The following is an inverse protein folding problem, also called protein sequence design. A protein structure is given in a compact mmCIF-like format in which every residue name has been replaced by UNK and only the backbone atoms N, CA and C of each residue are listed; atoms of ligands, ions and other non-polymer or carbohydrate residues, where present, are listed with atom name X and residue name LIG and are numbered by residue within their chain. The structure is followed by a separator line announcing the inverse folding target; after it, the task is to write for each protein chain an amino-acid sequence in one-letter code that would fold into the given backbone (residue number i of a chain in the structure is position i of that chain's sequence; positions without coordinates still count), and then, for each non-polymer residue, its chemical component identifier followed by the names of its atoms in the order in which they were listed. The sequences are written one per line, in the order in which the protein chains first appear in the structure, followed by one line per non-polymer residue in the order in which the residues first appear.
data_IF_282979529056
#
_entry.id   IF_282979529056
#
_cell.length_a   1.000
_cell.length_b   1.000
_cell.length_c   1.000
_cell.angle_alpha   90.00
_cell.angle_beta   90.00
_cell.angle_gamma   90.00
#
_symmetry.space_group_name_H-M   'P 1'
#
loop_
_entity.id
_entity.type
_entity.pdbx_description
1 polymer ?
#
# COMPACT_ATOMS: atom_id res chain seq x y z
N UNK A 1 24.54 -7.59 -8.92
CA UNK A 1 24.91 -6.98 -7.58
C UNK A 1 23.70 -7.52 -6.61
N UNK A 2 23.43 -8.61 -5.35
CA UNK A 2 22.72 -8.79 -4.85
C UNK A 2 22.05 -7.14 -4.28
N UNK A 3 20.77 -6.91 -4.73
CA UNK A 3 20.19 -6.11 -4.30
C UNK A 3 19.54 -6.33 -2.90
N UNK A 4 19.70 -4.92 -2.00
CA UNK A 4 19.22 -5.04 -0.34
C UNK A 4 18.00 -4.76 -0.36
N UNK A 5 17.36 -6.21 -0.64
CA UNK A 5 15.84 -6.36 -0.50
C UNK A 5 15.55 -7.23 0.33
N UNK A 6 15.20 -7.13 1.43
CA UNK A 6 14.58 -8.06 2.42
C UNK A 6 13.13 -8.21 2.85
N UNK A 7 12.87 -9.33 3.13
CA UNK A 7 11.06 -9.64 3.37
C UNK A 7 11.00 -9.65 5.01
N UNK A 8 9.96 -8.58 5.34
CA UNK A 8 9.89 -8.70 6.84
C UNK A 8 8.39 -9.38 7.10
N UNK A 9 8.68 -10.26 8.31
CA UNK A 9 6.85 -11.07 8.34
C UNK A 9 6.50 -10.47 9.86
N UNK A 10 5.53 -9.53 9.55
CA UNK A 10 5.10 -9.08 10.96
C UNK A 10 3.89 -9.64 11.28
N UNK A 11 3.80 -10.16 12.59
CA UNK A 11 2.49 -10.40 13.23
C UNK A 11 1.50 -9.30 14.13
N UNK A 12 0.94 -8.73 13.04
CA UNK A 12 -0.09 -7.64 14.16
C UNK A 12 -1.00 -8.10 15.25
N UNK A 13 -1.44 -7.95 15.90
CA UNK A 13 -2.32 -8.13 16.85
C UNK A 13 -4.15 -8.43 16.04
N UNK A 14 -3.91 -8.75 15.02
CA UNK A 14 -5.26 -9.16 13.81
C UNK A 14 -6.36 -9.40 14.17
N UNK A 15 -6.68 -10.32 15.34
CA UNK A 15 -7.83 -10.90 16.11
C UNK A 15 -8.55 -10.10 16.30
N UNK A 16 -8.52 -9.07 16.42
CA UNK A 16 -10.02 -8.10 16.92
C UNK A 16 -10.58 -7.33 15.60
N UNK A 17 -9.47 -7.82 14.36
CA UNK A 17 -10.31 -6.75 13.11
C UNK A 17 -10.90 -7.64 12.42
N UNK A 18 -11.13 -8.93 12.64
CA UNK A 18 -11.95 -10.18 12.34
C UNK A 18 -13.53 -9.42 12.68
N UNK A 19 -13.53 -8.94 14.15
CA UNK A 19 -15.13 -8.85 14.63
C UNK A 19 -15.35 -7.34 14.39
N UNK A 20 -14.86 -6.50 13.73
CA UNK A 20 -15.64 -5.45 13.11
C UNK A 20 -15.97 -5.22 12.43
N UNK A 21 -17.43 -4.58 12.11
CA UNK A 21 -18.27 -4.38 11.16
C UNK A 21 -17.87 -3.82 9.51
N UNK A 22 -18.44 -4.52 8.86
CA UNK A 22 -16.99 -4.30 7.10
C UNK A 22 -17.99 -2.93 6.91
N UNK A 23 -18.91 -2.42 7.28
CA UNK A 23 -19.24 -1.10 6.30
C UNK A 23 -19.42 0.02 7.38
N UNK A 24 -18.69 0.16 8.68
CA UNK A 24 -18.98 1.27 9.69
C UNK A 24 -17.29 1.89 10.04
N UNK A 25 -16.23 1.15 8.95
CA UNK A 25 -14.86 1.61 8.93
C UNK A 25 -14.45 1.83 7.69
N UNK A 26 -13.76 2.71 6.91
CA UNK A 26 -12.85 3.09 6.11
C UNK A 26 -12.05 1.70 5.54
N UNK A 27 -11.96 1.10 6.25
CA UNK A 27 -10.76 -0.33 6.13
C UNK A 27 -10.99 -1.13 5.06
N UNK A 28 -10.42 -1.57 4.05
CA UNK A 28 -10.39 -2.50 3.15
C UNK A 28 -10.74 -3.94 3.97
N UNK A 29 -11.94 -4.52 2.96
CA UNK A 29 -12.56 -5.45 3.94
C UNK A 29 -11.64 -7.00 3.59
N UNK A 30 -10.15 -6.88 2.61
CA UNK A 30 -9.66 -7.78 2.25
C UNK A 30 -8.67 -7.89 3.37
N UNK A 31 -8.30 -7.21 3.77
CA UNK A 31 -7.46 -7.55 4.99
C UNK A 31 -8.58 -7.89 6.51
N UNK A 32 -9.40 -7.87 6.73
CA UNK A 32 -9.97 -8.57 7.60
C UNK A 32 -10.58 -9.90 7.12
N UNK A 33 -10.45 -10.53 5.95
CA UNK A 33 -10.81 -11.91 5.42
C UNK A 33 -9.14 -13.03 5.49
N UNK A 34 -8.21 -12.34 5.20
CA UNK A 34 -6.65 -12.77 4.92
C UNK A 34 -5.52 -12.72 5.49
N UNK A 35 -5.85 -12.03 6.73
CA UNK A 35 -4.72 -11.49 7.40
C UNK A 35 -4.45 -12.23 8.87
N UNK A 36 -3.57 -13.54 8.31
CA UNK A 36 -3.17 -13.57 9.75
C UNK A 36 -1.78 -12.97 9.95
N UNK A 37 -1.22 -12.63 8.74
CA UNK A 37 0.16 -11.92 9.29
C UNK A 37 0.18 -10.85 7.65
N UNK A 38 1.63 -10.08 8.07
CA UNK A 38 1.64 -9.45 6.58
C UNK A 38 2.99 -9.80 6.37
N UNK A 39 3.29 -9.58 5.02
CA UNK A 39 4.54 -9.80 4.24
C UNK A 39 5.05 -8.55 3.61
N UNK A 40 5.99 -7.90 4.14
CA UNK A 40 6.44 -6.36 3.96
C UNK A 40 8.04 -6.67 3.02
N UNK A 41 8.01 -6.75 2.26
CA UNK A 41 9.14 -6.34 1.26
C UNK A 41 9.90 -4.73 1.29
N UNK A 42 10.40 -4.87 2.05
CA UNK A 42 11.94 -3.59 2.12
C UNK A 42 13.23 -3.43 1.42
N UNK A 43 13.25 -2.17 1.20
CA UNK A 43 14.61 -1.99 0.69
C UNK A 43 15.26 -1.46 1.86
N UNK A 44 16.46 -1.83 2.16
CA UNK A 44 17.33 -0.61 3.03
C UNK A 44 18.68 -0.55 2.33
N UNK A 45 19.07 0.56 2.60
CA UNK A 45 20.06 1.35 2.40
C UNK A 45 20.97 2.06 3.48
N UNK A 46 22.29 2.01 3.54
CA UNK A 46 22.80 3.11 4.41
C UNK A 46 23.03 4.58 4.24
N UNK A 47 23.47 5.57 5.00
CA UNK A 47 22.63 6.94 4.70
C UNK A 47 23.89 7.28 3.56
N UNK A 48 25.10 7.23 3.26
CA UNK A 48 25.95 7.36 2.16
C UNK A 48 26.27 6.53 1.27
N UNK A 49 24.73 5.65 1.10
CA UNK A 49 24.86 5.18 -0.45
C UNK A 49 24.77 6.06 -1.39
N UNK A 50 25.09 5.84 -2.64
CA UNK A 50 25.23 6.47 -3.64
C UNK A 50 23.63 6.11 -4.20
N UNK A 51 22.94 7.78 -4.68
CA UNK A 51 21.94 7.71 -4.70
C UNK A 51 21.31 6.64 -6.14
N UNK A 52 22.43 6.30 -6.94
CA UNK A 52 22.36 5.84 -8.05
C UNK A 52 22.22 4.00 -7.74
N UNK A 53 22.27 3.78 -6.56
CA UNK A 53 22.16 2.41 -5.89
C UNK A 53 20.54 2.76 -5.57
N UNK A 54 20.21 3.35 -4.56
CA UNK A 54 18.86 3.42 -4.33
C UNK A 54 17.99 3.73 -5.14
N UNK A 55 18.23 4.17 -6.23
CA UNK A 55 17.25 4.68 -7.40
C UNK A 55 17.24 3.29 -7.40
N UNK A 56 18.22 2.19 -7.54
CA UNK A 56 17.90 0.22 -8.19
C UNK A 56 17.47 -0.43 -7.09
N UNK A 57 17.09 0.34 -5.71
CA UNK A 57 16.92 -0.77 -4.59
C UNK A 57 15.11 -0.61 -5.10
N UNK A 58 14.34 0.63 -4.87
CA UNK A 58 12.99 0.67 -5.26
C UNK A 58 12.81 0.04 -6.51
N UNK A 59 12.64 -0.07 -7.68
CA UNK A 59 12.24 -1.04 -8.59
C UNK A 59 12.28 -2.51 -7.88
N UNK A 60 13.39 -2.79 -7.77
CA UNK A 60 13.82 -4.34 -7.03
C UNK A 60 12.44 -4.88 -6.21
N UNK A 61 12.19 -3.62 -5.17
CA UNK A 61 11.09 -4.02 -3.83
C UNK A 61 10.11 -4.31 -4.56
N UNK A 62 9.57 -3.35 -5.67
CA UNK A 62 8.28 -3.43 -6.23
C UNK A 62 7.97 -4.78 -6.88
N UNK A 63 9.32 -4.87 -7.56
CA UNK A 63 8.92 -6.18 -8.21
C UNK A 63 8.80 -7.57 -7.34
N UNK A 64 9.34 -7.94 -6.00
CA UNK A 64 9.33 -8.78 -5.41
C UNK A 64 8.19 -8.78 -4.50
N UNK A 65 7.51 -7.13 -4.75
CA UNK A 65 5.96 -7.15 -3.85
C UNK A 65 5.01 -7.58 -4.65
N UNK A 66 4.84 -7.35 -6.19
CA UNK A 66 3.88 -7.50 -7.02
C UNK A 66 4.12 -9.03 -7.18
N UNK A 67 5.47 -9.99 -7.26
CA UNK A 67 5.83 -11.40 -7.79
C UNK A 67 4.93 -11.94 -6.16
N UNK A 68 5.45 -11.46 -5.32
CA UNK A 68 4.96 -12.33 -3.78
C UNK A 68 3.28 -11.80 -3.70
N UNK A 69 2.73 -10.93 -4.15
CA UNK A 69 0.84 -10.59 -4.36
C UNK A 69 0.24 -11.43 -5.07
N UNK A 70 1.08 -11.87 -6.18
CA UNK A 70 0.52 -12.52 -7.07
C UNK A 70 0.45 -14.34 -6.91
N UNK A 71 1.82 -14.04 -6.13
CA UNK A 71 2.04 -15.91 -5.54
C UNK A 71 0.89 -16.28 -4.62
N UNK A 72 0.78 -15.32 -3.40
CA UNK A 72 -0.16 -15.49 -2.81
C UNK A 72 -1.89 -15.41 -2.84
N UNK A 73 -1.99 -14.43 -3.91
CA UNK A 73 -3.61 -14.40 -4.50
C UNK A 73 -3.92 -12.98 -3.20
N UNK A 74 -2.82 -12.28 -2.82
CA UNK A 74 -3.04 -11.16 -2.21
C UNK A 74 -2.31 -9.69 -2.88
N UNK A 75 -2.73 -9.74 -3.97
CA UNK A 75 -2.70 -8.09 -5.17
C UNK A 75 -3.99 -7.44 -4.30
N UNK A 76 -4.72 -7.70 -3.58
CA UNK A 76 -5.97 -7.01 -3.72
C UNK A 76 -6.31 -6.22 -2.48
N UNK A 77 -4.76 -6.52 -1.42
CA UNK A 77 -4.86 -6.26 -0.23
C UNK A 77 -3.32 -5.88 0.59
N UNK A 78 -3.31 -4.42 0.38
CA UNK A 78 -2.12 -3.71 0.64
C UNK A 78 -2.39 -2.82 1.80
N UNK A 79 -1.19 -2.47 2.78
CA UNK A 79 -0.52 -1.89 3.99
C UNK A 79 -0.60 -0.66 3.67
N UNK A 80 -1.79 0.83 3.10
CA UNK A 80 -1.75 1.92 2.74
C UNK A 80 -0.79 2.68 3.49
N UNK A 81 -0.54 2.63 4.73
CA UNK A 81 1.19 3.34 5.27
C UNK A 81 2.45 2.43 5.18
N UNK A 82 2.21 1.53 4.59
CA UNK A 82 3.61 0.76 4.58
C UNK A 82 3.60 0.15 3.10
N UNK A 83 3.03 0.21 2.49
CA UNK A 83 2.59 -0.35 0.73
C UNK A 83 3.25 0.62 0.03
N UNK A 84 3.66 -0.37 -1.03
CA UNK A 84 4.81 0.34 -2.32
C UNK A 84 4.25 1.22 -3.17
N UNK A 85 4.47 2.54 -3.19
CA UNK A 85 4.32 3.95 -3.79
C UNK A 85 4.35 2.98 -5.60
N UNK A 86 4.69 2.40 -5.97
CA UNK A 86 4.58 2.08 -7.51
C UNK A 86 3.79 1.20 -7.55
N UNK A 87 2.59 0.52 -6.68
CA UNK A 87 1.42 -0.26 -7.05
C UNK A 87 0.63 0.40 -7.85
N UNK A 88 0.57 -0.13 -9.27
CA UNK A 88 -0.84 0.23 -10.02
C UNK A 88 -1.79 -0.23 -9.51
N UNK A 89 -1.97 -1.38 -8.28
CA UNK A 89 -3.47 -1.73 -8.17
C UNK A 89 -3.84 -0.53 -7.01
N UNK A 90 -2.78 0.30 -6.64
CA UNK A 90 -3.12 0.90 -5.02
C UNK A 90 -4.83 1.23 -4.60
N UNK A 91 -5.51 1.63 -5.62
CA UNK A 91 -7.20 1.94 -5.66
C UNK A 91 -7.50 0.88 -4.68
N UNK A 92 -7.53 -0.13 -5.46
CA UNK A 92 -7.97 -1.82 -4.97
C UNK A 92 -7.34 -2.23 -3.92
N UNK A 93 -6.03 -2.33 -3.90
CA UNK A 93 -5.22 -2.78 -2.66
C UNK A 93 -5.11 -1.86 -1.39
N UNK A 94 -5.61 -0.91 -1.34
CA UNK A 94 -5.59 0.20 -0.25
C UNK A 94 -7.08 0.34 0.61
N UNK A 95 -8.26 0.19 -0.63
CA UNK A 95 -9.33 0.76 -0.46
C UNK A 95 -10.24 -0.36 -0.81
N UNK A 96 -10.06 -1.10 -1.48
CA UNK A 96 -10.80 -1.89 -2.24
C UNK A 96 -12.26 -1.85 -2.51
N UNK A 97 -13.22 -2.46 -2.06
CA UNK A 97 -14.82 -1.55 -2.75
C UNK A 97 -15.29 -0.56 -2.12
N UNK A 98 -14.30 0.05 -0.99
CA UNK A 98 -14.58 1.42 -0.41
C UNK A 98 -14.22 2.85 -1.23
N UNK A 99 -13.46 2.57 -2.25
CA UNK A 99 -12.83 3.57 -3.18
C UNK A 99 -13.52 4.17 -3.31
N UNK A 100 -14.83 4.19 -4.28
CA UNK A 100 -15.79 5.02 -4.40
C UNK A 100 -16.61 5.88 -3.62
N UNK A 101 -16.40 5.19 -2.47
CA UNK A 101 -17.44 5.47 -1.39
C UNK A 101 -16.70 6.86 -0.90
N UNK A 102 -15.07 6.64 -0.65
CA UNK A 102 -13.96 7.39 0.00
C UNK A 102 -13.58 8.59 -0.76
N UNK A 103 -13.86 8.92 -2.03
CA UNK A 103 -13.70 9.76 -3.34
C UNK A 103 -14.74 10.29 -3.59
N UNK A 104 -16.00 10.13 -3.20
CA UNK A 104 -17.23 10.87 -3.24
C UNK A 104 -17.35 11.73 -1.92
N UNK A 105 -16.66 11.48 -0.89
CA UNK A 105 -16.19 11.84 0.41
C UNK A 105 -15.53 12.68 0.22
N UNK A 106 -14.44 12.52 -0.19
CA UNK A 106 -13.45 13.31 -0.55
C UNK A 106 -13.48 14.81 -1.30
N UNK A 107 -14.34 15.00 -2.59
CA UNK A 107 -15.10 15.66 -3.20
C UNK A 107 -15.67 16.53 -2.65
N UNK A 108 -16.98 16.33 -1.76
CA UNK A 108 -17.36 16.79 -1.03
C UNK A 108 -17.17 17.76 0.32
N UNK A 109 -15.76 17.11 0.84
CA UNK A 109 -14.93 17.92 1.97
C UNK A 109 -13.93 18.71 1.26
N UNK A 110 -13.12 18.12 0.30
CA UNK A 110 -12.35 19.12 0.06
C UNK A 110 -12.64 18.78 -1.53
N UNK A 111 -13.18 19.70 -2.49
CA UNK A 111 -13.68 20.06 -3.54
C UNK A 111 -12.58 20.70 -4.29
N UNK A 112 -12.07 21.29 -3.75
CA UNK A 112 -10.54 22.15 -4.38
C UNK A 112 -9.48 21.60 -4.32
N UNK A 113 -9.91 20.42 -4.17
CA UNK A 113 -8.15 19.51 -3.76
C UNK A 113 -6.88 19.73 -3.06
N UNK A 114 -7.27 20.68 -2.27
CA UNK A 114 -6.34 21.31 -1.35
C UNK A 114 -5.71 20.33 -0.62
N UNK A 115 -6.08 19.34 0.27
CA UNK A 115 -5.28 18.08 0.89
C UNK A 115 -5.17 16.92 -0.43
N UNK A 116 -4.42 17.66 -1.13
CA UNK A 116 -3.70 16.27 -2.27
C UNK A 116 -2.41 15.38 -1.64
N UNK A 117 -2.66 14.12 -1.51
CA UNK A 117 -1.17 13.85 -1.15
C UNK A 117 -1.18 12.33 -2.15
N UNK A 118 0.45 11.95 -2.30
CA UNK A 118 0.49 10.82 -2.95
C UNK A 118 -0.06 9.45 -2.21
N UNK A 119 -0.52 8.75 -3.82
CA UNK A 119 -1.26 7.79 -3.31
C UNK A 119 -2.60 7.59 -2.81
N UNK A 120 -3.03 9.04 -2.38
CA UNK A 120 -4.03 9.31 -1.42
C UNK A 120 -5.52 9.01 -2.48
N UNK A 121 -7.02 9.06 -1.97
CA UNK A 121 -7.66 8.70 -2.61
C UNK A 121 -8.05 9.82 -3.16
N UNK A 122 -8.48 9.72 -4.69
CA UNK A 122 -8.52 11.08 -5.93
C UNK A 122 -7.02 11.14 -6.17
N UNK A 123 -6.33 10.81 -6.25
CA UNK A 123 -4.63 10.79 -6.54
C UNK A 123 -5.15 10.46 -8.13
N UNK A 124 -4.88 11.04 -8.87
CA UNK A 124 -4.83 10.33 -10.15
C UNK A 124 -2.75 10.38 -10.83
N UNK A 125 -1.98 11.13 -10.53
CA UNK A 125 -0.71 10.79 -10.58
C UNK A 125 -0.17 12.11 -11.31
N UNK A 126 -0.92 13.21 -11.65
CA UNK A 126 -0.26 14.54 -11.83
C UNK A 126 0.21 15.45 -11.14
N UNK A 127 0.60 15.20 -9.77
CA UNK A 127 1.10 15.98 -8.55
C UNK A 127 2.34 15.92 -8.05
N UNK A 128 3.30 15.24 -9.21
CA UNK A 128 4.70 15.27 -8.13
C UNK A 128 5.87 16.06 -10.11
N UNK A 129 5.64 17.42 -9.74
CA UNK A 129 6.74 17.91 -10.46
C UNK A 129 8.04 17.67 -9.59
#
# INVERSE_FOLDING_TARGET
MPVNTHTLFTDSWWGSIRYDRPRITGLNPQRRNQALGSWNPVGIWDHDMPEQEVKMIKPAVTNVTQALGKLGGLDDAAYFNEADPNDSQRKNAFFGVHYDRLLKIKREVDPEGVLACNRCVGYDGLSED
#
